data_IF_685513569663
#
_entry.id   IF_685513569663
#
_cell.length_a   1.000
_cell.length_b   1.000
_cell.length_c   1.000
_cell.angle_alpha   90.00
_cell.angle_beta   90.00
_cell.angle_gamma   90.00
#
_symmetry.space_group_name_H-M   'P 1'
#
loop_
_entity.id
_entity.type
_entity.pdbx_description
1 polymer ?
#
# COMPACT_ATOMS: atom_id res chain seq x y z
N UNK A 1 -45.84 53.90 17.39
CA UNK A 1 -46.14 55.00 17.43
C UNK A 1 -45.23 55.56 16.31
N UNK A 2 -45.50 56.74 15.34
CA UNK A 2 -45.22 57.49 14.92
C UNK A 2 -44.38 58.75 15.39
N UNK A 3 -43.24 59.21 14.97
CA UNK A 3 -42.86 60.44 15.34
C UNK A 3 -43.71 61.63 15.15
N UNK A 4 -43.74 62.45 16.15
CA UNK A 4 -44.53 63.86 16.11
C UNK A 4 -44.16 64.17 15.15
N UNK A 5 -42.95 64.80 14.25
CA UNK A 5 -43.06 65.37 13.13
C UNK A 5 -43.23 65.08 11.93
N UNK A 6 -43.46 63.64 11.50
CA UNK A 6 -43.48 62.71 10.67
C UNK A 6 -45.04 62.32 10.37
N UNK A 7 -45.73 63.20 11.77
CA UNK A 7 -47.32 63.36 11.61
C UNK A 7 -47.68 64.36 10.98
N UNK A 8 -46.76 65.31 11.50
CA UNK A 8 -47.53 66.94 11.12
C UNK A 8 -47.24 66.83 9.73
N UNK A 9 -45.93 66.58 9.38
CA UNK A 9 -45.44 66.66 7.34
C UNK A 9 -46.51 65.39 6.93
N UNK A 10 -47.03 64.55 7.56
CA UNK A 10 -48.50 63.65 7.17
C UNK A 10 -49.73 64.61 7.05
N UNK A 11 -50.29 65.29 7.93
CA UNK A 11 -51.13 65.85 7.83
C UNK A 11 -51.39 66.95 7.18
N UNK A 12 -50.50 67.67 6.42
CA UNK A 12 -50.42 69.01 5.87
C UNK A 12 -50.45 68.42 4.68
N UNK A 13 -49.72 67.29 4.14
CA UNK A 13 -49.59 66.89 2.82
C UNK A 13 -50.96 66.24 2.04
N UNK A 14 -51.90 66.04 3.48
CA UNK A 14 -53.71 65.74 2.91
C UNK A 14 -54.30 67.05 2.62
N UNK A 15 -53.79 67.91 3.32
CA UNK A 15 -54.48 69.27 3.24
C UNK A 15 -54.40 70.17 1.78
N UNK A 16 -53.60 69.55 0.77
CA UNK A 16 -53.05 70.18 -0.17
C UNK A 16 -54.06 68.85 -1.64
N UNK A 17 -55.21 68.26 -0.79
CA UNK A 17 -55.79 67.50 -2.01
C UNK A 17 -57.53 67.40 -1.51
N UNK A 18 -57.77 68.12 -2.26
CA UNK A 18 -59.37 67.97 -2.22
C UNK A 18 -60.13 66.67 -2.28
N UNK A 19 -61.27 66.50 -2.36
CA UNK A 19 -62.12 65.16 -1.83
C UNK A 19 -61.69 64.04 -2.63
N UNK A 20 -60.90 63.75 -3.80
CA UNK A 20 -60.49 62.70 -4.47
C UNK A 20 -58.83 62.23 -4.56
N UNK A 21 -58.13 62.77 -3.51
CA UNK A 21 -57.05 63.13 -3.85
C UNK A 21 -56.08 61.97 -2.86
N UNK A 22 -55.78 60.56 -3.14
CA UNK A 22 -55.51 59.98 -2.43
C UNK A 22 -53.82 60.35 -2.27
N UNK A 23 -53.04 60.16 -1.05
CA UNK A 23 -51.50 60.12 -1.31
C UNK A 23 -50.69 60.26 -2.22
N UNK A 24 -50.02 60.52 -2.69
CA UNK A 24 -48.79 59.69 -3.57
C UNK A 24 -48.59 58.47 -2.44
N UNK A 25 -48.56 56.79 -2.68
CA UNK A 25 -47.38 56.40 -1.75
C UNK A 25 -46.26 56.02 -2.08
N UNK A 26 -45.22 56.65 -1.36
CA UNK A 26 -43.91 56.21 -1.41
C UNK A 26 -42.93 55.02 -2.53
N UNK A 27 -42.94 55.21 -3.38
CA UNK A 27 -42.20 54.92 -4.59
C UNK A 27 -41.33 54.12 -4.40
N UNK A 28 -41.11 52.46 -3.37
CA UNK A 28 -40.22 51.65 -3.04
C UNK A 28 -39.50 51.73 -4.17
N UNK A 29 -37.83 52.58 -4.01
CA UNK A 29 -36.91 52.34 -4.89
C UNK A 29 -36.60 50.93 -4.56
N UNK A 30 -36.41 50.56 -5.93
CA UNK A 30 -35.98 49.33 -5.91
C UNK A 30 -34.26 49.16 -6.11
N UNK A 31 -33.90 48.84 -4.48
CA UNK A 31 -32.50 48.87 -4.16
C UNK A 31 -32.20 47.54 -5.52
N UNK A 32 -31.56 48.07 -6.43
CA UNK A 32 -30.69 46.82 -7.31
C UNK A 32 -29.79 45.98 -6.66
N UNK A 33 -29.74 44.84 -5.98
CA UNK A 33 -28.62 44.07 -5.16
C UNK A 33 -27.64 44.21 -5.97
N UNK A 34 -26.33 45.00 -5.86
CA UNK A 34 -25.43 44.90 -6.50
C UNK A 34 -24.68 43.67 -6.40
N UNK A 35 -24.44 42.43 -7.31
CA UNK A 35 -23.92 41.20 -7.05
C UNK A 35 -22.39 41.73 -7.08
N UNK A 36 -21.68 41.43 -5.73
CA UNK A 36 -20.48 41.96 -5.67
C UNK A 36 -19.32 41.24 -6.21
N UNK A 37 -19.88 40.11 -7.10
CA UNK A 37 -19.22 39.31 -8.08
C UNK A 37 -18.21 39.90 -9.10
N UNK A 38 -17.31 40.28 -8.86
CA UNK A 38 -16.45 41.25 -10.04
C UNK A 38 -16.31 40.27 -11.24
N UNK A 39 -16.32 40.34 -12.58
CA UNK A 39 -15.94 39.65 -13.62
C UNK A 39 -14.60 38.81 -13.54
N UNK A 40 -13.34 39.18 -12.92
CA UNK A 40 -12.65 38.70 -12.56
C UNK A 40 -12.37 37.42 -11.82
N UNK A 41 -13.39 37.96 -10.84
CA UNK A 41 -13.37 36.81 -10.13
C UNK A 41 -14.24 35.15 -10.22
N UNK A 42 -15.46 35.28 -11.45
CA UNK A 42 -15.94 34.62 -11.88
C UNK A 42 -14.84 33.66 -13.48
N UNK A 43 -13.51 34.75 -13.20
CA UNK A 43 -12.88 33.57 -14.23
C UNK A 43 -11.82 33.21 -13.38
N UNK A 44 -11.31 33.58 -12.18
CA UNK A 44 -10.79 32.85 -11.06
C UNK A 44 -11.45 31.93 -11.04
N UNK A 45 -12.61 31.84 -10.56
CA UNK A 45 -13.59 30.41 -9.96
C UNK A 45 -13.50 29.66 -11.08
N UNK A 46 -13.68 29.59 -12.58
CA UNK A 46 -13.44 29.16 -13.84
C UNK A 46 -12.09 27.99 -13.82
N UNK A 47 -11.29 28.93 -13.49
CA UNK A 47 -9.67 28.78 -13.38
C UNK A 47 -9.54 27.87 -12.32
N UNK A 48 -9.96 27.80 -10.90
CA UNK A 48 -9.72 26.73 -9.64
C UNK A 48 -10.36 25.83 -9.91
N UNK A 49 -11.74 26.04 -10.72
CA UNK A 49 -12.31 24.66 -10.77
C UNK A 49 -11.57 23.52 -12.21
N UNK A 50 -11.10 24.46 -12.94
CA UNK A 50 -10.11 23.77 -14.06
C UNK A 50 -9.03 22.87 -13.09
N UNK A 51 -7.92 23.86 -12.33
CA UNK A 51 -6.93 23.07 -11.50
C UNK A 51 -7.14 22.12 -10.85
N UNK A 52 -8.56 22.04 -10.06
CA UNK A 52 -9.02 21.19 -9.01
C UNK A 52 -9.28 19.57 -9.91
N UNK A 53 -10.07 20.20 -11.20
CA UNK A 53 -10.51 19.03 -12.04
C UNK A 53 -9.54 18.04 -12.35
N UNK A 54 -8.31 18.88 -12.97
CA UNK A 54 -6.82 18.22 -13.40
C UNK A 54 -6.15 18.08 -12.30
N UNK A 55 -6.22 17.87 -11.15
CA UNK A 55 -5.72 17.42 -9.41
C UNK A 55 -6.22 16.35 -9.45
N UNK A 56 -7.66 16.37 -9.17
CA UNK A 56 -8.94 15.17 -9.48
C UNK A 56 -8.24 13.81 -10.06
N UNK A 57 -8.01 14.42 -11.65
CA UNK A 57 -7.64 13.27 -12.82
C UNK A 57 -6.31 12.81 -12.53
N UNK A 58 -5.43 13.72 -12.21
CA UNK A 58 -3.83 12.88 -11.58
C UNK A 58 -3.65 12.42 -10.83
N UNK A 59 -4.70 12.36 -9.24
CA UNK A 59 -4.48 11.25 -8.67
C UNK A 59 -5.16 10.27 -8.60
N UNK A 60 -5.88 10.21 -9.79
CA UNK A 60 -7.12 9.08 -9.75
C UNK A 60 -5.93 7.72 -11.06
N UNK A 61 -5.07 8.43 -12.13
CA UNK A 61 -4.59 7.99 -12.23
C UNK A 61 -2.93 7.67 -12.08
N UNK A 62 -2.62 8.33 -10.90
CA UNK A 62 -1.42 7.82 -9.94
C UNK A 62 -1.85 6.58 -9.20
N UNK A 63 -2.99 6.78 -8.64
CA UNK A 63 -3.65 5.53 -8.30
C UNK A 63 -3.73 4.37 -8.73
N UNK A 64 -3.78 4.87 -10.19
CA UNK A 64 -4.01 3.38 -10.91
C UNK A 64 -2.41 3.23 -11.44
N UNK A 65 -1.45 3.51 -11.11
CA UNK A 65 -0.10 3.22 -11.16
C UNK A 65 0.64 2.28 -10.34
N UNK A 66 0.12 3.11 -9.67
CA UNK A 66 0.69 2.84 -8.11
C UNK A 66 -0.18 1.23 -7.39
N UNK A 67 -1.65 0.87 -8.46
CA UNK A 67 -2.30 -0.31 -8.36
C UNK A 67 -1.18 -1.48 -9.32
N UNK A 68 -1.24 -0.98 -10.64
CA UNK A 68 -0.28 -2.21 -11.53
C UNK A 68 1.47 -2.14 -10.57
N UNK A 69 1.87 -1.31 -10.70
CA UNK A 69 3.20 -1.36 -10.05
C UNK A 69 3.05 -2.04 -8.16
N UNK A 70 2.09 -2.04 -7.56
CA UNK A 70 1.92 -3.14 -6.67
C UNK A 70 1.84 -4.43 -7.25
N UNK A 71 0.85 -4.94 -8.10
CA UNK A 71 0.40 -6.18 -9.01
C UNK A 71 1.87 -6.82 -9.42
N UNK A 72 2.84 -5.69 -9.61
CA UNK A 72 3.97 -6.33 -10.57
C UNK A 72 5.25 -6.74 -9.11
N UNK A 73 4.80 -6.25 -8.14
CA UNK A 73 5.73 -6.25 -6.63
C UNK A 73 5.34 -8.00 -6.20
N UNK A 74 4.12 -8.13 -6.25
CA UNK A 74 3.03 -9.34 -5.56
C UNK A 74 3.62 -10.48 -6.59
N UNK A 75 3.53 -10.05 -8.18
CA UNK A 75 3.72 -10.99 -8.95
C UNK A 75 5.42 -11.34 -9.00
N UNK A 76 6.61 -10.76 -8.71
CA UNK A 76 8.01 -10.89 -8.32
C UNK A 76 8.12 -11.83 -7.34
N UNK A 77 7.55 -11.06 -6.63
CA UNK A 77 7.36 -11.80 -4.67
C UNK A 77 7.15 -13.18 -4.87
N UNK A 78 5.94 -13.61 -5.32
CA UNK A 78 5.66 -15.08 -6.00
C UNK A 78 6.67 -16.00 -6.43
N UNK A 79 6.82 -15.30 -7.73
CA UNK A 79 8.52 -15.88 -8.43
C UNK A 79 9.32 -16.04 -7.71
N UNK A 80 9.90 -15.08 -6.80
CA UNK A 80 11.00 -15.25 -5.73
C UNK A 80 10.79 -16.80 -4.61
N UNK A 81 9.06 -16.84 -4.09
CA UNK A 81 9.09 -17.94 -3.04
C UNK A 81 8.91 -19.15 -4.04
N UNK A 82 8.49 -18.95 -5.55
CA UNK A 82 8.78 -20.41 -6.12
C UNK A 82 9.89 -20.54 -5.88
N UNK A 83 11.04 -20.33 -6.64
CA UNK A 83 12.78 -20.12 -6.69
C UNK A 83 13.33 -20.52 -5.63
N UNK A 84 12.25 -19.99 -4.07
CA UNK A 84 12.95 -20.75 -2.93
C UNK A 84 12.63 -21.81 -2.46
N UNK A 85 11.40 -22.02 -3.00
CA UNK A 85 10.78 -23.52 -2.80
C UNK A 85 11.43 -24.87 -3.69
N UNK A 86 11.81 -24.02 -4.87
CA UNK A 86 12.45 -25.34 -5.62
C UNK A 86 14.01 -25.38 -4.81
N UNK A 87 14.78 -24.07 -4.65
CA UNK A 87 15.88 -24.63 -3.77
C UNK A 87 15.98 -25.45 -2.59
N UNK A 88 14.90 -24.93 -1.87
CA UNK A 88 14.92 -26.13 -0.81
C UNK A 88 14.17 -27.31 -1.23
N UNK A 89 13.29 -27.76 -2.24
CA UNK A 89 12.93 -28.93 -3.17
C UNK A 89 14.47 -29.39 -3.35
N UNK A 90 15.12 -29.02 -3.94
CA UNK A 90 16.59 -29.27 -4.39
C UNK A 90 17.78 -29.58 -3.25
N UNK A 91 17.77 -28.99 -2.36
CA UNK A 91 18.37 -29.15 -1.31
C UNK A 91 18.17 -30.19 -0.34
N UNK A 92 17.03 -30.37 0.10
CA UNK A 92 16.24 -31.93 0.18
C UNK A 92 16.51 -32.98 -0.82
N UNK A 93 16.73 -32.97 -2.12
CA UNK A 93 17.14 -33.85 -2.57
C UNK A 93 18.26 -33.99 -2.88
N UNK A 94 19.11 -33.48 -2.52
CA UNK A 94 20.86 -33.54 -2.33
C UNK A 94 21.03 -34.24 -1.12
N UNK A 95 20.92 -33.75 -0.01
CA UNK A 95 20.42 -33.92 1.28
C UNK A 95 20.09 -35.67 1.20
N UNK A 96 19.22 -35.95 0.59
CA UNK A 96 18.77 -37.35 0.71
C UNK A 96 19.77 -38.45 0.07
N UNK A 97 20.61 -37.56 -1.54
CA UNK A 97 21.17 -38.05 -2.31
C UNK A 97 22.64 -38.32 -1.27
N UNK A 98 23.03 -37.40 -0.58
CA UNK A 98 24.53 -37.18 -0.05
C UNK A 98 24.36 -37.91 1.80
N UNK A 99 23.16 -38.03 1.74
CA UNK A 99 22.57 -39.12 3.01
C UNK A 99 23.58 -40.41 3.13
N UNK A 100 24.27 -39.86 4.06
CA UNK A 100 25.17 -41.00 4.60
C UNK A 100 24.69 -42.88 3.99
N UNK A 101 23.30 -43.18 4.94
CA UNK A 101 22.36 -44.02 4.77
C UNK A 101 22.13 -44.47 3.41
N UNK A 102 21.77 -43.29 2.13
CA UNK A 102 21.80 -43.63 0.96
C UNK A 102 23.06 -44.07 0.46
N UNK A 103 23.79 -43.34 0.89
CA UNK A 103 25.59 -43.69 0.16
C UNK A 103 25.50 -44.92 0.46
N UNK A 104 25.66 -45.90 1.76
CA UNK A 104 25.87 -46.59 2.71
C UNK A 104 24.90 -48.08 1.99
N UNK A 105 23.78 -47.72 1.64
CA UNK A 105 22.85 -48.58 0.95
C UNK A 105 23.28 -49.19 -0.40
N UNK A 106 23.26 -48.08 -1.55
CA UNK A 106 24.13 -48.02 -2.42
C UNK A 106 25.44 -48.93 -2.34
N UNK A 107 26.33 -48.97 -1.89
CA UNK A 107 27.36 -49.50 -1.43
C UNK A 107 27.29 -50.99 -1.10
N UNK A 108 26.17 -51.19 0.23
CA UNK A 108 26.21 -52.28 0.43
C UNK A 108 25.31 -53.40 -0.39
N UNK A 109 24.19 -53.14 -1.30
CA UNK A 109 23.81 -53.61 -1.43
C UNK A 109 23.61 -53.63 -2.95
N UNK A 110 24.55 -52.61 -3.35
CA UNK A 110 24.66 -52.59 -5.08
C UNK A 110 26.06 -52.93 -5.33
N UNK A 111 27.38 -52.15 -4.70
CA UNK A 111 28.30 -52.69 -5.04
C UNK A 111 28.96 -53.65 -3.92
N UNK A 112 28.55 -54.44 -3.64
CA UNK A 112 28.90 -55.39 -2.81
C UNK A 112 29.52 -54.92 -1.89
N UNK A 113 29.88 -53.71 -1.31
CA UNK A 113 30.75 -53.19 -0.40
C UNK A 113 30.54 -53.77 1.04
N UNK A 114 31.75 -54.35 1.82
CA UNK A 114 31.43 -54.81 3.52
C UNK A 114 31.66 -53.26 4.47
N UNK A 115 31.18 -52.99 5.14
CA UNK A 115 31.52 -51.99 5.72
C UNK A 115 32.56 -53.20 7.11
N UNK A 116 33.76 -52.51 7.23
CA UNK A 116 35.20 -52.90 7.85
C UNK A 116 34.64 -52.75 9.91
N UNK A 117 35.08 -53.91 10.16
CA UNK A 117 34.56 -54.01 11.63
C UNK A 117 36.03 -53.70 12.30
N UNK A 118 35.96 -53.07 13.64
CA UNK A 118 36.97 -52.58 14.44
C UNK A 118 37.85 -53.33 14.20
N UNK A 119 38.50 -54.73 14.68
CA UNK A 119 39.00 -55.76 13.97
C UNK A 119 40.23 -55.51 12.77
N UNK A 120 39.36 -55.00 11.95
CA UNK A 120 39.70 -55.07 10.07
C UNK A 120 40.72 -53.84 10.04
N UNK A 121 41.33 -53.24 11.10
CA UNK A 121 42.11 -52.10 11.00
C UNK A 121 43.44 -52.28 11.38
N UNK A 122 44.13 -52.17 10.90
CA UNK A 122 45.93 -51.88 11.09
C UNK A 122 46.41 -51.07 11.36
N UNK A 123 47.01 -50.28 12.56
CA UNK A 123 47.52 -49.08 12.63
C UNK A 123 49.16 -49.36 12.62
N UNK A 124 49.82 -48.34 11.83
CA UNK A 124 50.63 -48.23 11.54
C UNK A 124 52.40 -48.05 12.99
N UNK A 125 50.97 -46.95 13.73
CA UNK A 125 51.99 -46.46 14.91
C UNK A 125 51.53 -46.69 16.48
N UNK A 126 51.67 -47.28 17.80
CA UNK A 126 50.76 -47.64 18.82
C UNK A 126 50.37 -46.29 19.60
N UNK A 127 51.12 -45.49 19.00
CA UNK A 127 50.52 -43.72 19.51
C UNK A 127 49.78 -43.13 18.89
N UNK A 128 49.08 -43.83 17.59
CA UNK A 128 47.89 -43.58 16.94
C UNK A 128 46.43 -44.15 16.86
N UNK A 129 46.65 -44.87 17.90
CA UNK A 129 45.37 -45.80 18.01
C UNK A 129 44.18 -44.45 18.31
N UNK A 130 43.27 -44.03 17.67
CA UNK A 130 42.50 -42.96 18.58
C UNK A 130 41.50 -43.94 19.83
N UNK A 131 41.36 -42.94 20.20
CA UNK A 131 40.55 -43.19 21.55
C UNK A 131 38.71 -43.50 21.34
N UNK A 132 38.00 -43.39 19.95
CA UNK A 132 37.26 -44.19 19.32
C UNK A 132 37.42 -44.38 18.08
N UNK A 133 36.75 -45.68 17.96
CA UNK A 133 36.86 -45.83 16.15
C UNK A 133 36.21 -44.86 15.12
N UNK A 134 37.53 -44.61 14.65
CA UNK A 134 37.45 -42.97 13.35
C UNK A 134 36.05 -43.68 12.21
N UNK A 135 35.23 -44.58 12.38
CA UNK A 135 33.55 -45.41 11.54
C UNK A 135 33.04 -44.79 12.46
N UNK A 136 32.61 -45.11 13.96
CA UNK A 136 32.39 -44.55 15.06
C UNK A 136 31.98 -43.06 15.07
N UNK A 137 33.10 -42.29 14.89
CA UNK A 137 32.94 -40.84 14.82
C UNK A 137 32.35 -40.16 13.62
N UNK A 138 32.37 -40.86 11.96
CA UNK A 138 32.06 -40.17 11.16
C UNK A 138 30.55 -40.65 11.15
N UNK A 139 30.43 -41.61 11.70
CA UNK A 139 28.65 -42.10 12.00
C UNK A 139 27.91 -41.14 13.22
N UNK A 140 29.02 -40.46 13.92
CA UNK A 140 28.18 -40.02 15.00
C UNK A 140 28.09 -38.63 14.94
N UNK A 141 29.19 -37.61 13.37
CA UNK A 141 28.91 -36.55 13.15
C UNK A 141 28.18 -36.61 11.78
N UNK A 142 27.95 -37.62 11.36
CA UNK A 142 26.70 -37.90 10.30
C UNK A 142 25.12 -37.82 10.30
N UNK A 143 25.15 -38.36 11.58
CA UNK A 143 23.47 -38.07 12.33
C UNK A 143 23.22 -37.51 13.54
N UNK A 144 24.45 -36.66 13.71
CA UNK A 144 23.85 -35.41 14.38
C UNK A 144 23.84 -33.95 13.89
#
# INVERSE_FOLDING_TARGET
>A
MMPAEKWYEYQDNYKKYGFDMKPKKPQKVKVKKKSSVTPKDRIAILFLTVVVGGLCVSAIIMTAYAASVKYDINNIIKENQVIIGEIENLTVQLNKANNIQAIEYKATTELGMVYPDPNDFVYISAEEKPVKDFALLLKEEAYN
#
